data_IF_831405495766
#
_entry.id   IF_831405495766
#
_cell.length_a   1.000
_cell.length_b   1.000
_cell.length_c   1.000
_cell.angle_alpha   90.00
_cell.angle_beta   90.00
_cell.angle_gamma   90.00
#
_symmetry.space_group_name_H-M   'P 1'
#
loop_
_entity.id
_entity.type
_entity.pdbx_description
1 polymer ?
#
# COMPACT_ATOMS: atom_id res chain seq x y z
N UNK A 1 6.91 12.45 11.47
CA UNK A 1 6.87 12.28 9.89
C UNK A 1 7.87 11.69 9.66
N UNK A 2 8.02 10.27 9.14
CA UNK A 2 8.47 9.29 8.65
C UNK A 2 8.52 9.43 7.31
N UNK A 3 9.60 9.71 6.64
CA UNK A 3 9.55 9.79 5.00
C UNK A 3 9.21 8.39 4.22
N UNK A 4 9.43 7.15 5.39
CA UNK A 4 9.71 5.84 5.03
C UNK A 4 9.17 4.77 6.02
N UNK A 5 9.11 3.50 5.58
CA UNK A 5 8.83 2.51 6.04
C UNK A 5 9.54 1.04 5.74
N UNK A 6 9.87 0.23 6.51
CA UNK A 6 10.01 -1.05 6.04
C UNK A 6 9.09 -2.02 5.72
N UNK A 7 8.87 -2.70 4.97
CA UNK A 7 7.67 -4.09 4.77
C UNK A 7 9.03 -4.66 4.48
N UNK A 8 8.82 -5.83 5.21
CA UNK A 8 9.28 -7.62 5.05
C UNK A 8 8.15 -8.79 4.81
N UNK A 9 8.76 -9.63 3.83
CA UNK A 9 7.74 -10.38 3.56
C UNK A 9 8.61 -11.20 3.21
N UNK A 10 7.77 -12.96 2.64
CA UNK A 10 8.40 -13.79 2.43
C UNK A 10 7.94 -14.17 0.78
N UNK A 11 9.13 -14.29 0.36
CA UNK A 11 9.13 -14.31 -1.46
C UNK A 11 10.57 -14.87 -1.94
N UNK A 12 9.80 -16.77 -1.52
CA UNK A 12 10.99 -17.12 -2.26
C UNK A 12 11.47 -17.33 -3.44
N UNK A 13 12.15 -16.66 -3.59
CA UNK A 13 12.99 -16.30 -4.92
C UNK A 13 14.44 -16.11 -4.80
N UNK A 14 15.28 -16.72 -6.72
CA UNK A 14 16.90 -17.13 -5.94
C UNK A 14 17.33 -16.03 -5.44
N UNK A 15 17.04 -14.41 -5.25
CA UNK A 15 18.01 -13.88 -5.19
C UNK A 15 17.43 -13.24 -3.18
N UNK A 16 16.50 -13.83 -2.75
CA UNK A 16 16.04 -14.37 -1.18
C UNK A 16 17.45 -15.41 -0.80
N UNK A 17 17.97 -14.83 0.54
CA UNK A 17 18.58 -15.45 1.43
C UNK A 17 17.93 -16.94 1.86
N UNK A 18 18.70 -17.63 2.93
CA UNK A 18 18.37 -18.89 3.03
C UNK A 18 17.26 -18.59 3.58
N UNK A 19 16.42 -17.66 4.00
CA UNK A 19 15.42 -17.61 4.50
C UNK A 19 13.78 -17.13 3.75
N UNK A 20 14.29 -17.15 2.56
CA UNK A 20 13.12 -16.82 1.87
C UNK A 20 12.70 -14.91 2.01
N UNK A 21 12.94 -14.37 2.77
CA UNK A 21 12.34 -13.34 3.44
C UNK A 21 12.62 -12.27 2.40
N UNK A 22 12.57 -10.76 2.16
CA UNK A 22 12.80 -10.25 1.41
C UNK A 22 12.19 -8.38 2.20
N UNK A 23 12.75 -8.20 1.90
CA UNK A 23 12.11 -6.18 2.00
C UNK A 23 12.10 -5.26 1.26
N UNK A 24 11.19 -4.24 1.71
CA UNK A 24 10.90 -3.49 0.25
C UNK A 24 10.43 -2.21 1.34
N UNK A 25 11.33 -0.92 1.01
CA UNK A 25 11.41 0.49 1.42
C UNK A 25 10.76 1.40 0.47
N UNK A 26 9.00 1.32 1.38
CA UNK A 26 7.78 1.87 1.06
C UNK A 26 7.98 3.81 1.29
N UNK A 27 7.57 4.60 0.51
CA UNK A 27 8.55 6.31 0.62
C UNK A 27 7.09 7.11 0.00
N UNK A 28 6.76 7.94 1.26
CA UNK A 28 5.70 8.98 1.06
C UNK A 28 6.55 10.44 1.09
N UNK A 29 7.36 10.82 0.22
CA UNK A 29 7.78 11.94 0.48
C UNK A 29 7.51 13.05 -0.64
N UNK A 30 7.40 14.49 -0.20
CA UNK A 30 6.92 15.38 -1.19
C UNK A 30 7.48 15.82 -2.30
N UNK A 31 9.16 15.84 -2.21
CA UNK A 31 10.31 16.13 -3.45
C UNK A 31 10.91 14.50 -3.22
N UNK A 32 11.25 14.49 -4.53
CA UNK A 32 12.06 13.19 -4.73
C UNK A 32 13.13 13.47 -5.50
N UNK A 33 14.38 13.53 -5.44
CA UNK A 33 15.19 13.97 -6.30
C UNK A 33 15.20 15.64 -7.17
N UNK A 34 14.42 16.13 -6.34
CA UNK A 34 14.31 17.42 -7.05
C UNK A 34 13.21 17.92 -7.73
N UNK A 35 12.52 16.74 -7.52
CA UNK A 35 11.36 16.69 -8.37
C UNK A 35 9.82 16.52 -7.94
N UNK A 36 8.83 16.15 -8.20
CA UNK A 36 7.61 15.63 -8.22
C UNK A 36 7.21 14.64 -6.52
N UNK A 37 7.00 14.55 -5.65
CA UNK A 37 7.08 13.97 -4.76
C UNK A 37 6.73 12.55 -4.91
N UNK A 38 7.33 11.45 -4.46
CA UNK A 38 6.65 10.24 -4.43
C UNK A 38 6.76 9.44 -3.49
N UNK A 39 5.24 8.74 -3.74
CA UNK A 39 4.36 8.43 -2.83
C UNK A 39 3.82 6.85 -3.47
N UNK A 40 4.67 5.66 -2.98
CA UNK A 40 4.29 4.34 -2.91
C UNK A 40 3.15 4.39 -2.91
N UNK A 41 2.49 3.17 -4.11
CA UNK A 41 1.49 2.14 -4.11
C UNK A 41 1.65 0.88 -3.14
N UNK A 42 0.89 0.22 -2.21
CA UNK A 42 1.33 -0.65 -0.87
C UNK A 42 -0.29 -1.67 -1.33
N UNK A 43 0.12 -2.76 -1.11
CA UNK A 43 -0.97 -3.97 -0.94
C UNK A 43 -1.16 -4.13 0.56
N UNK A 44 -2.48 -3.90 0.87
CA UNK A 44 -2.94 -3.73 2.70
C UNK A 44 -3.58 -5.65 2.60
N UNK A 45 -3.19 -5.90 3.81
CA UNK A 45 -4.08 -7.69 3.84
C UNK A 45 -5.74 -7.09 4.60
N UNK A 46 -6.28 -7.16 3.69
CA UNK A 46 -8.02 -7.15 4.07
C UNK A 46 -9.01 -7.98 4.86
N UNK A 47 -8.63 -9.14 3.95
CA UNK A 47 -9.33 -10.64 3.95
C UNK A 47 -8.31 -11.79 3.88
N UNK A 48 -7.44 -12.03 5.32
CA UNK A 48 -7.22 -13.34 5.18
C UNK A 48 -7.32 -14.32 5.06
N UNK A 49 -8.87 -14.92 5.14
CA UNK A 49 -9.54 -15.80 4.47
C UNK A 49 -9.05 -16.10 2.73
N UNK A 50 -9.65 -14.98 2.25
CA UNK A 50 -8.91 -15.07 0.74
C UNK A 50 -7.87 -14.92 0.21
N UNK A 51 -7.80 -15.87 -1.13
CA UNK A 51 -6.65 -16.32 -1.63
C UNK A 51 -6.41 -15.50 -2.67
N UNK A 52 -4.56 -15.43 -2.44
CA UNK A 52 -3.88 -13.98 -3.53
C UNK A 52 -4.62 -12.70 -3.11
N UNK A 53 -4.35 -11.88 -4.49
CA UNK A 53 -4.95 -10.91 -4.81
C UNK A 53 -6.32 -10.40 -4.00
N UNK A 54 -7.37 -11.21 -4.02
CA UNK A 54 -8.64 -11.16 -3.50
C UNK A 54 -8.88 -10.79 -2.16
N UNK A 55 -7.74 -11.39 -1.08
CA UNK A 55 -7.99 -10.94 0.06
C UNK A 55 -6.68 -9.47 0.72
N UNK A 56 -6.43 -8.83 -0.43
CA UNK A 56 -5.36 -7.63 -0.69
C UNK A 56 -6.47 -6.42 -1.45
N UNK A 57 -5.87 -5.41 -0.69
CA UNK A 57 -6.32 -3.95 -1.26
C UNK A 57 -4.84 -3.12 -1.83
N UNK A 58 -5.68 -2.48 -2.07
CA UNK A 58 -4.75 -1.31 -2.84
C UNK A 58 -4.51 0.40 -2.14
N UNK A 59 -3.50 0.16 -1.83
CA UNK A 59 -3.77 2.15 -1.51
C UNK A 59 -2.28 2.98 -1.97
N UNK A 60 -2.13 4.02 -2.23
CA UNK A 60 -1.16 5.06 -1.90
C UNK A 60 -1.05 5.62 -0.82
N UNK A 61 0.34 5.60 -0.51
CA UNK A 61 0.74 5.72 1.12
C UNK A 61 1.39 7.70 0.76
N UNK A 62 0.14 8.40 1.55
CA UNK A 62 0.63 9.77 1.36
C UNK A 62 1.33 9.97 2.48
N UNK A 63 1.33 9.63 3.97
CA UNK A 63 2.05 10.46 4.87
C UNK A 63 2.72 8.70 5.73
N UNK A 64 3.60 8.70 6.72
CA UNK A 64 3.66 8.36 7.62
C UNK A 64 3.57 9.16 8.86
N UNK A 65 2.88 8.59 9.64
CA UNK A 65 2.55 8.95 11.40
C UNK A 65 2.39 8.48 12.48
N UNK A 66 2.66 8.77 13.66
CA UNK A 66 2.20 7.82 14.91
C UNK A 66 1.25 8.61 15.31
N UNK A 67 0.85 8.07 16.58
CA UNK A 67 0.12 8.32 17.50
C UNK A 67 0.20 7.28 19.10
N UNK A 68 -0.09 8.29 20.08
CA UNK A 68 0.35 7.27 21.59
C UNK A 68 -1.34 7.84 21.58
N UNK A 69 -1.64 5.96 22.61
CA UNK A 69 -3.00 6.31 23.04
C UNK A 69 -2.82 5.12 24.46
N UNK A 70 -2.87 5.05 25.38
CA UNK A 70 -2.76 4.58 26.49
C UNK A 70 -1.49 3.81 26.75
N UNK A 71 -0.19 4.81 26.53
CA UNK A 71 0.61 4.34 26.70
C UNK A 71 1.65 3.59 25.55
N UNK A 72 0.47 3.10 24.56
CA UNK A 72 1.01 2.56 23.41
C UNK A 72 1.12 3.07 22.07
N UNK A 73 2.44 3.30 21.74
CA UNK A 73 2.57 4.32 20.27
C UNK A 73 2.30 3.49 18.94
N UNK A 74 1.25 3.91 18.38
CA UNK A 74 0.90 2.66 16.73
C UNK A 74 1.18 3.63 15.72
N UNK A 75 2.62 3.04 14.51
CA UNK A 75 2.99 3.13 13.91
C UNK A 75 1.71 2.93 12.90
N UNK A 76 1.55 4.23 11.82
CA UNK A 76 0.10 4.26 11.11
C UNK A 76 0.98 4.85 9.65
N UNK A 77 -0.14 4.36 8.57
CA UNK A 77 -0.26 5.50 7.69
C UNK A 77 -1.53 6.21 7.04
N UNK A 78 -1.16 7.67 6.38
CA UNK A 78 -2.82 8.14 5.91
C UNK A 78 -2.13 7.65 4.48
N UNK A 79 -3.53 7.12 4.21
CA UNK A 79 -3.65 6.56 2.58
C UNK A 79 -4.31 7.04 2.07
N UNK A 80 -5.05 6.91 0.55
CA UNK A 80 -5.59 7.08 -0.36
C UNK A 80 -5.74 5.94 -1.48
N UNK A 81 -7.32 5.69 -1.05
CA UNK A 81 -7.55 4.11 -1.66
C UNK A 81 -7.78 3.83 -2.81
N UNK A 82 -7.84 2.90 -3.55
CA UNK A 82 -8.37 2.29 -4.61
C UNK A 82 -9.14 1.19 -4.88
N UNK A 83 -10.74 0.78 -5.21
CA UNK A 83 -11.45 0.10 -5.78
C UNK A 83 -10.86 -0.81 -6.59
N UNK A 84 -10.65 -2.46 -6.77
CA UNK A 84 -10.54 -3.27 -7.58
C UNK A 84 -12.06 -3.50 -8.34
N UNK A 85 -11.55 -3.33 -9.79
CA UNK A 85 -12.62 -3.37 -11.04
C UNK A 85 -12.53 -5.50 -11.18
N UNK A 86 -13.82 -6.02 -10.33
CA UNK A 86 -13.92 -7.29 -10.90
C UNK A 86 -13.26 -8.26 -9.81
N UNK A 87 -13.44 -9.45 -10.07
CA UNK A 87 -13.35 -10.35 -9.60
C UNK A 87 -11.51 -11.31 -10.10
N UNK A 88 -11.57 -10.32 -11.42
CA UNK A 88 -10.47 -11.38 -11.53
C UNK A 88 -9.22 -10.42 -12.49
N UNK A 89 -7.84 -10.85 -13.05
CA UNK A 89 -7.31 -10.07 -14.09
C UNK A 89 -8.01 -9.38 -15.41
N UNK A 90 -7.77 -8.54 -15.80
CA UNK A 90 -8.07 -8.58 -16.93
C UNK A 90 -7.65 -9.04 -18.02
N UNK A 91 -8.23 -9.65 -19.34
CA UNK A 91 -8.34 -10.58 -20.32
C UNK A 91 -6.83 -9.97 -21.08
N UNK A 92 -7.34 -8.64 -21.41
CA UNK A 92 -6.00 -8.23 -22.05
C UNK A 92 -4.30 -8.20 -21.30
N UNK A 93 -4.55 -7.57 -20.55
CA UNK A 93 -3.30 -6.74 -19.37
C UNK A 93 -2.89 -8.24 -18.93
N UNK A 94 -3.71 -9.04 -18.40
CA UNK A 94 -3.66 -10.19 -17.10
C UNK A 94 -3.18 -9.48 -15.79
N UNK A 95 -4.07 -8.31 -15.90
CA UNK A 95 -3.31 -7.38 -14.65
C UNK A 95 -4.67 -7.16 -13.69
N UNK A 96 -4.79 -6.66 -12.81
CA UNK A 96 -5.88 -6.44 -12.07
C UNK A 96 -6.21 -4.84 -12.69
N UNK A 97 -7.12 -4.66 -12.67
CA UNK A 97 -7.90 -3.09 -12.61
C UNK A 97 -7.96 -2.70 -11.66
N UNK A 98 -7.57 -1.52 -10.95
CA UNK A 98 -8.17 -0.31 -10.51
C UNK A 98 -8.72 0.72 -10.75
N UNK A 99 -9.83 1.22 -10.23
CA UNK A 99 -10.17 2.70 -10.00
C UNK A 99 -9.98 3.69 -8.59
N UNK A 100 -9.24 4.60 -8.83
CA UNK A 100 -9.02 5.66 -7.50
C UNK A 100 -10.45 5.82 -6.51
N UNK A 101 -10.39 6.23 -5.78
CA UNK A 101 -11.54 6.24 -4.72
C UNK A 101 -11.58 7.45 -4.43
N UNK A 102 -13.34 8.07 -4.38
CA UNK A 102 -13.36 9.65 -4.11
C UNK A 102 -14.52 10.25 -3.14
N UNK A 103 -13.84 10.21 -2.05
CA UNK A 103 -15.54 10.49 -1.45
C UNK A 103 -16.77 11.51 -1.86
N UNK A 104 -16.49 12.48 -3.10
CA UNK A 104 -17.82 12.87 -4.01
C UNK A 104 -17.39 12.68 -5.42
N UNK A 105 -19.09 12.73 -6.10
CA UNK A 105 -19.28 12.47 -7.09
C UNK A 105 -18.20 13.33 -8.58
N UNK A 106 -17.71 14.70 -8.18
CA UNK A 106 -16.62 15.24 -9.37
C UNK A 106 -15.36 14.60 -9.09
N UNK A 107 -15.03 13.83 -8.16
CA UNK A 107 -13.53 13.16 -8.31
C UNK A 107 -12.48 14.35 -7.64
N UNK A 108 -12.86 15.08 -7.16
CA UNK A 108 -11.58 15.78 -6.04
C UNK A 108 -10.87 15.65 -5.04
N UNK A 109 -11.47 15.07 -4.21
CA UNK A 109 -11.43 14.59 -3.08
C UNK A 109 -11.36 13.22 -2.68
N UNK A 110 -9.95 12.22 -2.89
CA UNK A 110 -9.27 11.43 -2.91
C UNK A 110 -9.75 10.70 -1.86
N UNK A 111 -10.72 9.45 -1.63
CA UNK A 111 -11.04 8.70 -0.35
C UNK A 111 -9.90 8.71 0.80
N UNK A 112 -9.78 8.66 1.78
CA UNK A 112 -8.57 8.79 2.56
C UNK A 112 -8.95 8.29 3.85
N UNK A 113 -7.38 7.25 4.00
CA UNK A 113 -8.38 6.84 5.82
C UNK A 113 -6.45 6.84 6.39
N UNK A 114 -6.86 6.59 7.87
CA UNK A 114 -5.71 5.93 8.31
C UNK A 114 -5.38 4.28 8.93
N UNK A 115 -4.57 3.60 8.15
CA UNK A 115 -4.28 2.30 8.67
C UNK A 115 -3.00 2.33 9.64
N UNK A 116 -2.52 1.33 10.60
CA UNK A 116 -1.77 0.76 10.97
C UNK A 116 -1.00 0.34 9.71
N UNK A 117 0.72 0.49 10.20
CA UNK A 117 1.76 0.19 8.93
C UNK A 117 2.01 -1.47 8.82
N UNK A 118 1.55 -2.36 10.30
CA UNK A 118 1.19 -3.83 10.23
C UNK A 118 0.65 -4.32 9.33
N UNK A 119 -0.40 -3.69 8.98
CA UNK A 119 -1.49 -4.36 7.49
C UNK A 119 -0.60 -4.32 6.28
N UNK A 120 0.17 -3.33 5.89
CA UNK A 120 0.90 -3.09 4.87
C UNK A 120 1.78 -4.29 4.42
N UNK A 121 1.63 -5.34 3.43
CA UNK A 121 2.21 -5.92 3.11
C UNK A 121 3.68 -6.27 2.53
N UNK A 122 3.54 -5.12 0.97
CA UNK A 122 4.69 -5.07 0.36
C UNK A 122 3.92 -3.59 -0.55
N UNK A 123 5.28 -3.22 -1.21
CA UNK A 123 5.20 -2.28 -2.33
C UNK A 123 4.36 -3.16 -3.49
N UNK A 124 3.31 -2.11 -3.66
CA UNK A 124 2.47 -2.44 -5.43
C UNK A 124 3.25 -1.00 -6.50
N UNK A 125 2.94 -1.98 -7.54
CA UNK A 125 3.27 -1.34 -8.90
C UNK A 125 2.12 -0.76 -9.69
N UNK A 126 1.08 0.01 -9.88
CA UNK A 126 0.58 0.80 -11.18
C UNK A 126 1.06 1.17 -11.65
N UNK A 127 0.23 0.43 -13.71
CA UNK A 127 0.68 0.89 -14.57
C UNK A 127 0.19 2.05 -15.48
#
# INVERSE_FOLDING_TARGET
VHPSALAFFHAPSDLCGTEGISSEQICAVPSWQGDAGRYDCVFIETDAAALGMLGLDITQVNEFLSFTHNSITYPCALVSWFSRIGDKPDNNMHMWMLQADFDDDECTERHCSVILIDAIVRAAHLM
#
